data_IF_098098893166
#
_entry.id   IF_098098893166
#
_cell.length_a   1.000
_cell.length_b   1.000
_cell.length_c   1.000
_cell.angle_alpha   90.00
_cell.angle_beta   90.00
_cell.angle_gamma   90.00
#
_symmetry.space_group_name_H-M   'P 1'
#
loop_
_entity.id
_entity.type
_entity.pdbx_description
1 polymer ?
#
# COMPACT_ATOMS: atom_id res chain seq x y z
N UNK A 1 -10.80 7.39 -9.96
CA UNK A 1 -10.15 6.16 -9.67
C UNK A 1 -11.34 5.63 -11.16
N UNK A 2 -11.25 4.92 -11.84
CA UNK A 2 -11.93 4.42 -12.70
C UNK A 2 -12.81 3.01 -12.28
N UNK A 3 -13.88 2.24 -11.89
CA UNK A 3 -14.36 1.03 -11.50
C UNK A 3 -14.60 0.73 -13.04
N UNK A 4 -14.48 -0.37 -13.38
CA UNK A 4 -14.73 -1.07 -14.14
C UNK A 4 -15.27 -2.38 -14.49
N UNK A 5 -15.77 -3.12 -14.68
CA UNK A 5 -16.38 -4.89 -14.94
C UNK A 5 -15.84 -5.24 -16.12
N UNK A 6 -15.40 -6.62 -15.99
CA UNK A 6 -14.61 -7.47 -17.57
C UNK A 6 -15.60 -8.96 -16.58
N UNK A 7 -15.65 -9.30 -18.14
CA UNK A 7 -16.14 -11.17 -17.81
C UNK A 7 -15.11 -11.18 -19.05
N UNK A 8 -14.66 -12.60 -18.81
CA UNK A 8 -13.81 -13.67 -19.75
C UNK A 8 -13.64 -15.12 -18.85
N UNK A 9 -13.17 -15.66 -19.90
CA UNK A 9 -12.32 -17.01 -19.27
C UNK A 9 -10.69 -16.76 -18.70
N UNK A 10 -10.73 -17.59 -17.51
CA UNK A 10 -9.55 -17.42 -16.58
C UNK A 10 -8.24 -18.11 -17.59
N UNK A 11 -7.55 -17.26 -18.13
CA UNK A 11 -6.20 -17.89 -18.74
C UNK A 11 -5.01 -18.10 -18.20
N UNK A 12 -5.00 -17.40 -17.09
CA UNK A 12 -3.55 -17.93 -16.35
C UNK A 12 -4.03 -17.34 -14.59
N UNK A 13 -3.11 -18.33 -14.06
CA UNK A 13 -3.28 -18.09 -12.55
C UNK A 13 -1.52 -17.92 -11.61
N UNK A 14 -1.43 -16.85 -11.05
CA UNK A 14 -0.31 -16.07 -10.64
C UNK A 14 -0.02 -15.97 -9.46
N UNK A 15 -0.45 -16.92 -8.33
CA UNK A 15 -0.77 -16.60 -6.73
C UNK A 15 -1.95 -15.98 -6.71
N UNK A 16 -1.87 -14.85 -6.12
CA UNK A 16 -2.86 -14.10 -5.74
C UNK A 16 -3.56 -12.91 -7.36
N UNK A 17 -3.10 -13.47 -8.56
CA UNK A 17 -3.41 -12.79 -9.34
C UNK A 17 -3.74 -13.51 -10.63
N UNK A 18 -4.24 -13.28 -11.60
CA UNK A 18 -4.67 -13.69 -12.51
C UNK A 18 -5.23 -12.97 -13.95
N UNK A 19 -5.23 -13.36 -15.25
CA UNK A 19 -5.41 -12.92 -16.25
C UNK A 19 -7.05 -13.83 -16.76
N UNK A 20 -7.78 -13.22 -17.08
CA UNK A 20 -8.92 -13.15 -17.85
C UNK A 20 -8.36 -12.83 -19.29
N UNK A 21 -9.43 -13.81 -19.97
CA UNK A 21 -9.68 -12.98 -21.32
C UNK A 21 -10.43 -13.23 -21.65
N UNK A 22 -10.88 -11.93 -22.33
CA UNK A 22 -12.31 -11.03 -22.66
C UNK A 22 -12.49 -10.45 -23.98
N UNK A 23 -13.71 -9.77 -24.08
CA UNK A 23 -14.00 -9.25 -25.75
C UNK A 23 -12.60 -7.74 -25.61
N UNK A 24 -12.22 -7.69 -24.82
CA UNK A 24 -10.92 -6.29 -25.04
C UNK A 24 -9.63 -7.25 -24.96
N UNK A 25 -9.72 -8.06 -24.89
CA UNK A 25 -8.22 -8.98 -25.04
C UNK A 25 -7.88 -9.33 -23.01
N UNK A 26 -6.86 -9.74 -23.18
CA UNK A 26 -6.19 -10.41 -22.00
C UNK A 26 -5.72 -9.13 -20.78
N UNK A 27 -6.22 -9.54 -19.53
CA UNK A 27 -6.58 -8.35 -18.58
C UNK A 27 -5.57 -8.85 -17.22
N UNK A 28 -5.37 -8.36 -16.60
CA UNK A 28 -4.65 -8.91 -15.31
C UNK A 28 -5.34 -8.31 -14.09
N UNK A 29 -6.06 -9.15 -13.09
CA UNK A 29 -6.78 -9.15 -12.09
C UNK A 29 -6.18 -9.77 -10.85
N UNK A 30 -6.17 -8.41 -9.89
CA UNK A 30 -5.84 -8.59 -8.63
C UNK A 30 -6.78 -9.01 -7.80
N UNK A 31 -6.26 -10.11 -6.40
CA UNK A 31 -7.56 -9.82 -5.36
C UNK A 31 -6.82 -9.77 -4.29
N UNK A 32 -5.60 -9.42 -3.84
CA UNK A 32 -4.34 -9.39 -3.21
C UNK A 32 -4.16 -11.01 -2.46
N UNK A 33 -3.29 -10.89 -1.52
CA UNK A 33 -2.91 -12.06 -0.60
C UNK A 33 -4.31 -12.93 0.22
N UNK A 34 -4.98 -11.82 0.67
CA UNK A 34 -6.61 -12.33 1.47
C UNK A 34 -7.58 -12.82 0.93
N UNK A 35 -7.82 -11.76 -0.33
CA UNK A 35 -9.20 -11.95 -0.90
C UNK A 35 -8.67 -13.52 -2.04
N UNK A 36 -7.37 -13.95 -2.48
CA UNK A 36 -7.51 -14.84 -2.96
C UNK A 36 -7.34 -16.61 -1.99
N UNK A 37 -7.55 -16.02 -0.83
CA UNK A 37 -7.60 -17.53 0.74
C UNK A 37 -9.14 -17.36 0.31
N UNK A 38 -9.34 -18.85 0.21
CA UNK A 38 -10.83 -19.84 -0.42
C UNK A 38 -11.29 -19.49 -1.65
N UNK A 39 -10.41 -19.19 -2.41
CA UNK A 39 -10.89 -18.86 -3.91
C UNK A 39 -10.20 -19.78 -5.13
N UNK A 40 -10.79 -21.15 -5.23
CA UNK A 40 -9.82 -22.26 -6.49
C UNK A 40 -10.05 -21.41 -7.75
N UNK A 41 -9.31 -20.82 -8.05
CA UNK A 41 -9.23 -20.54 -9.76
C UNK A 41 -7.97 -21.35 -10.20
N UNK A 42 -9.04 -21.64 -11.32
CA UNK A 42 -8.25 -22.55 -12.65
C UNK A 42 -8.47 -22.30 -13.76
N UNK A 43 -7.25 -22.31 -14.67
CA UNK A 43 -7.20 -21.62 -15.87
C UNK A 43 -9.06 -22.37 -16.74
N UNK A 44 -9.40 -21.70 -17.67
CA UNK A 44 -10.50 -22.01 -18.15
C UNK A 44 -11.58 -21.68 -17.48
N UNK A 45 -11.84 -20.87 -16.15
CA UNK A 45 -13.10 -20.95 -15.11
C UNK A 45 -13.38 -19.80 -15.94
N UNK A 46 -14.91 -19.79 -16.29
CA UNK A 46 -15.28 -18.70 -16.72
C UNK A 46 -15.77 -17.51 -15.49
N UNK A 47 -15.64 -16.31 -15.50
CA UNK A 47 -15.53 -14.90 -14.20
C UNK A 47 -15.85 -14.36 -14.57
N UNK A 48 -16.45 -12.58 -13.70
CA UNK A 48 -16.97 -11.66 -13.87
C UNK A 48 -15.99 -10.86 -12.95
N UNK A 49 -15.25 -10.14 -13.07
CA UNK A 49 -14.65 -9.36 -12.34
C UNK A 49 -14.59 -7.94 -12.34
N UNK A 50 -15.09 -7.24 -11.15
CA UNK A 50 -15.94 -5.66 -11.04
C UNK A 50 -14.36 -5.33 -9.66
N UNK A 51 -14.15 -3.96 -10.02
CA UNK A 51 -12.60 -3.79 -9.09
C UNK A 51 -12.11 -2.02 -10.20
N UNK A 52 -11.47 -1.63 -9.72
CA UNK A 52 -10.37 -0.42 -9.83
C UNK A 52 -9.90 -1.22 -10.93
N UNK A 53 -9.84 0.22 -12.36
CA UNK A 53 -8.74 -0.06 -13.00
C UNK A 53 -7.51 0.64 -12.69
N UNK A 54 -6.30 -0.20 -12.64
CA UNK A 54 -4.95 0.18 -12.17
C UNK A 54 -3.98 0.39 -14.22
N UNK A 55 -3.02 1.15 -13.77
CA UNK A 55 -2.29 0.87 -15.27
C UNK A 55 -2.01 -0.39 -15.60
N UNK A 56 -1.59 -1.58 -15.22
CA UNK A 56 -1.34 -2.72 -15.24
C UNK A 56 -2.44 -3.88 -15.03
N UNK A 57 -3.16 -3.49 -13.96
CA UNK A 57 -4.31 -4.68 -13.57
C UNK A 57 -5.73 -4.20 -12.99
N UNK A 58 -6.53 -4.59 -12.73
CA UNK A 58 -7.92 -4.70 -12.03
C UNK A 58 -7.57 -5.19 -10.93
N UNK A 59 -7.59 -4.16 -9.88
CA UNK A 59 -7.78 -3.88 -8.27
C UNK A 59 -9.34 -4.50 -8.41
N UNK A 60 -9.54 -6.09 -7.75
CA UNK A 60 -10.77 -6.80 -7.59
C UNK A 60 -11.36 -6.50 -6.61
N UNK A 61 -12.55 -5.81 -6.58
CA UNK A 61 -13.25 -5.38 -5.32
C UNK A 61 -14.51 -6.79 -5.38
N UNK A 62 -14.98 -7.16 -6.30
CA UNK A 62 -15.71 -8.32 -6.69
C UNK A 62 -15.35 -9.39 -7.59
N UNK A 63 -15.46 -10.73 -7.53
CA UNK A 63 -15.31 -11.81 -8.34
C UNK A 63 -16.73 -12.39 -8.43
N UNK A 64 -17.01 -13.11 -9.30
CA UNK A 64 -18.11 -13.83 -9.67
C UNK A 64 -17.40 -15.31 -10.03
N UNK A 65 -18.04 -16.27 -9.94
CA UNK A 65 -17.20 -17.24 -10.64
C UNK A 65 -19.10 -17.92 -11.69
N UNK A 66 -18.31 -19.12 -12.27
CA UNK A 66 -19.40 -19.38 -13.52
C UNK A 66 -20.37 -20.05 -12.57
N UNK A 67 -20.87 -20.48 -11.29
CA UNK A 67 -21.61 -21.08 -10.59
C UNK A 67 -22.46 -19.83 -10.16
N UNK A 68 -22.42 -18.88 -10.20
CA UNK A 68 -22.83 -17.31 -9.51
C UNK A 68 -22.31 -17.32 -8.07
N UNK A 69 -21.21 -17.89 -7.73
CA UNK A 69 -20.46 -17.66 -6.14
C UNK A 69 -19.84 -15.98 -6.53
N UNK A 70 -20.56 -15.39 -5.69
CA UNK A 70 -19.52 -14.27 -5.51
C UNK A 70 -18.89 -13.58 -4.21
N UNK A 71 -17.32 -13.50 -4.56
CA UNK A 71 -16.31 -13.17 -3.49
C UNK A 71 -16.40 -11.48 -3.20
N UNK A 72 -16.56 -11.31 -2.41
CA UNK A 72 -15.93 -9.57 -2.40
C UNK A 72 -14.42 -9.87 -1.69
N UNK A 73 -14.10 -9.16 -2.14
CA UNK A 73 -12.51 -9.06 -1.92
C UNK A 73 -12.28 -7.66 -0.80
N UNK A 74 -11.99 -7.54 0.49
CA UNK A 74 -11.52 -6.86 1.25
C UNK A 74 -9.95 -6.19 1.46
N UNK A 75 -9.96 -4.91 0.75
CA UNK A 75 -8.62 -4.46 0.51
C UNK A 75 -8.02 -4.34 1.75
N UNK A 76 -7.13 -3.94 2.76
CA UNK A 76 -6.71 -3.12 3.48
C UNK A 76 -6.48 -2.08 3.47
N UNK A 77 -7.06 -1.27 3.80
CA UNK A 77 -6.88 0.38 3.47
C UNK A 77 -5.06 0.44 3.99
N UNK A 78 -4.58 1.34 2.84
CA UNK A 78 -2.83 1.70 3.19
C UNK A 78 -2.85 2.56 4.45
N UNK A 79 -3.85 3.05 4.79
CA UNK A 79 -4.02 4.02 6.31
C UNK A 79 -4.93 3.68 7.15
N UNK A 80 -5.55 2.28 7.36
CA UNK A 80 -5.92 1.68 8.19
C UNK A 80 -5.05 0.64 9.33
N UNK A 81 -4.33 1.40 10.17
CA UNK A 81 -3.97 0.50 10.66
C UNK A 81 -2.21 0.80 11.09
N UNK A 82 -2.39 2.56 11.57
CA UNK A 82 -1.64 2.83 12.46
C UNK A 82 -0.99 4.71 12.95
N UNK A 83 -1.97 4.70 13.61
CA UNK A 83 -2.22 5.60 14.61
C UNK A 83 -0.84 5.73 15.65
N UNK A 84 0.20 5.61 15.34
CA UNK A 84 1.43 5.73 16.46
C UNK A 84 0.87 6.82 17.52
N UNK A 85 0.64 6.10 18.53
CA UNK A 85 0.73 7.41 19.61
C UNK A 85 2.05 8.08 20.17
N UNK A 86 1.27 9.59 19.79
CA UNK A 86 2.31 10.47 20.53
C UNK A 86 2.98 10.23 21.76
N UNK A 87 2.13 10.10 22.67
CA UNK A 87 1.97 9.92 24.00
C UNK A 87 3.36 8.80 24.28
N UNK A 88 2.77 7.40 23.41
CA UNK A 88 3.62 6.64 23.85
C UNK A 88 4.76 6.68 23.01
N UNK A 89 5.27 7.02 22.21
CA UNK A 89 6.71 7.64 20.95
C UNK A 89 7.43 8.79 21.89
N UNK A 90 7.17 9.82 22.71
CA UNK A 90 7.93 10.04 23.61
C UNK A 90 7.92 10.13 24.96
N UNK A 91 7.17 8.65 25.72
CA UNK A 91 7.86 7.90 26.78
C UNK A 91 8.93 6.97 26.09
N UNK A 92 8.90 6.61 24.91
CA UNK A 92 9.55 5.49 24.60
C UNK A 92 10.88 6.29 24.16
N UNK A 93 11.10 7.07 24.03
CA UNK A 93 12.51 8.21 23.31
C UNK A 93 12.78 8.63 24.82
N UNK A 94 12.24 9.04 26.00
CA UNK A 94 12.81 9.19 27.04
C UNK A 94 13.04 7.68 27.62
N UNK A 95 12.66 7.02 27.63
CA UNK A 95 12.98 5.96 28.66
C UNK A 95 14.48 5.23 27.23
N UNK A 96 14.33 5.73 26.53
CA UNK A 96 15.76 5.38 25.93
C UNK A 96 17.09 6.52 26.00
N UNK A 97 16.93 7.62 26.52
CA UNK A 97 18.04 8.44 27.34
C UNK A 97 17.76 9.69 26.01
N UNK A 98 16.81 9.94 25.19
CA UNK A 98 16.57 10.87 24.45
C UNK A 98 15.92 12.19 25.35
N UNK A 99 16.33 13.54 25.14
CA UNK A 99 15.58 14.78 25.34
C UNK A 99 14.84 14.81 24.04
N UNK A 100 13.33 15.20 24.88
CA UNK A 100 12.15 15.21 23.36
C UNK A 100 12.71 17.07 23.32
N UNK A 101 12.59 17.30 22.32
CA UNK A 101 12.64 19.16 22.12
C UNK A 101 11.14 19.67 21.40
N UNK A 102 10.44 18.76 20.81
CA UNK A 102 8.90 19.25 19.87
C UNK A 102 8.12 18.37 20.02
N UNK A 103 6.91 19.06 19.43
CA UNK A 103 6.08 18.31 19.24
C UNK A 103 5.95 16.44 18.38
N UNK A 104 5.80 15.56 18.75
CA UNK A 104 5.20 14.57 17.70
C UNK A 104 5.14 14.89 16.72
N UNK A 105 5.24 13.84 15.78
CA UNK A 105 4.45 13.84 14.23
C UNK A 105 3.86 12.60 14.28
N UNK A 106 2.88 12.39 14.25
CA UNK A 106 2.05 11.08 13.19
C UNK A 106 2.76 10.97 11.82
N UNK A 107 3.29 9.72 11.35
CA UNK A 107 3.17 9.69 10.14
C UNK A 107 2.56 7.90 9.57
N UNK A 108 2.46 7.91 8.57
CA UNK A 108 1.74 6.36 8.47
C UNK A 108 2.21 5.00 8.98
N UNK A 109 3.57 5.00 9.54
CA UNK A 109 4.38 3.95 9.81
C UNK A 109 5.14 4.20 11.28
N UNK A 110 4.72 5.04 11.77
CA UNK A 110 5.91 5.82 13.15
C UNK A 110 5.65 6.91 12.93
N UNK A 111 5.56 7.08 14.54
CA UNK A 111 5.40 8.52 14.97
C UNK A 111 7.21 8.86 14.66
N UNK A 112 7.49 10.47 14.56
CA UNK A 112 8.72 11.07 14.21
C UNK A 112 8.95 11.99 15.78
N UNK A 113 9.79 11.50 16.46
CA UNK A 113 9.37 12.23 17.47
C UNK A 113 11.14 13.42 17.74
N UNK A 114 11.17 14.46 17.52
CA UNK A 114 12.28 15.49 17.51
C UNK A 114 12.58 15.76 18.85
N UNK A 115 14.07 14.96 19.36
CA UNK A 115 14.72 15.09 20.48
C UNK A 115 16.39 15.31 19.93
N UNK A 116 16.91 14.95 21.61
CA UNK A 116 18.74 15.39 21.17
C UNK A 116 18.97 14.54 22.26
N UNK A 117 20.31 13.77 22.50
CA UNK A 117 20.85 13.37 23.37
C UNK A 117 22.72 13.76 22.58
N UNK A 118 23.18 13.77 23.64
CA UNK A 118 24.87 13.90 23.92
C UNK A 118 24.72 15.36 23.01
N UNK A 119 23.64 16.33 23.10
CA UNK A 119 24.14 17.82 22.12
C UNK A 119 23.71 17.63 20.71
N UNK A 120 23.67 16.74 20.46
CA UNK A 120 23.26 16.43 18.97
C UNK A 120 21.58 16.12 18.45
N UNK A 121 21.16 17.06 17.71
CA UNK A 121 19.53 17.19 17.70
C UNK A 121 19.39 16.16 16.20
N UNK A 122 18.34 15.07 16.67
CA UNK A 122 17.65 14.36 16.46
C UNK A 122 16.19 13.83 15.97
N UNK A 123 15.54 13.01 14.57
CA UNK A 123 14.28 13.05 14.26
C UNK A 123 14.23 11.58 14.44
N UNK A 124 13.89 11.22 16.10
CA UNK A 124 13.50 9.45 15.88
C UNK A 124 12.46 9.11 15.23
N UNK A 125 12.47 7.68 14.44
CA UNK A 125 11.31 7.25 14.12
C UNK A 125 11.10 6.09 15.50
N UNK A 126 9.96 6.35 15.90
CA UNK A 126 9.19 5.18 16.93
C UNK A 126 8.49 4.67 16.48
N UNK A 127 8.76 3.46 16.19
CA UNK A 127 7.66 2.22 15.61
C UNK A 127 6.66 2.10 16.51
N UNK A 128 5.43 1.31 15.97
CA UNK A 128 4.18 0.81 16.64
C UNK A 128 4.58 -0.10 18.37
N UNK A 129 5.72 -0.89 17.68
CA UNK A 129 5.72 -1.74 19.12
C UNK A 129 6.58 -0.80 20.14
N UNK A 130 7.35 0.49 20.04
CA UNK A 130 8.12 1.13 20.39
C UNK A 130 9.22 1.28 20.25
N UNK A 131 9.87 0.45 19.30
CA UNK A 131 11.18 1.00 19.22
C UNK A 131 11.33 2.03 18.74
N UNK A 132 12.66 2.40 18.99
CA UNK A 132 12.78 3.81 18.85
C UNK A 132 13.93 3.42 17.82
N UNK A 133 14.56 4.54 16.86
CA UNK A 133 15.56 4.30 15.66
C UNK A 133 15.82 5.86 15.35
N UNK A 134 16.88 6.19 14.85
CA UNK A 134 17.46 7.12 14.00
C UNK A 134 17.13 7.03 13.08
N UNK A 135 16.55 7.71 11.95
CA UNK A 135 16.40 7.25 10.43
C UNK A 135 17.85 6.88 9.70
N UNK A 136 18.00 6.37 8.51
CA UNK A 136 19.49 6.53 8.19
C UNK A 136 19.00 7.78 7.28
N UNK A 137 20.42 8.06 6.89
CA UNK A 137 20.42 8.96 5.90
C UNK A 137 19.81 8.71 4.85
N UNK A 138 18.84 9.51 4.23
CA UNK A 138 18.29 8.73 3.05
C UNK A 138 19.56 9.21 1.82
N UNK A 139 20.11 8.19 1.06
CA UNK A 139 20.98 8.30 0.36
C UNK A 139 19.65 8.92 -1.02
N UNK A 140 20.57 10.09 -0.87
CA UNK A 140 19.77 11.22 -2.04
C UNK A 140 19.71 10.77 -3.40
N UNK A 141 17.75 10.93 -3.54
CA UNK A 141 17.20 10.57 -4.47
C UNK A 141 17.78 11.20 -6.18
N UNK A 142 18.18 10.01 -6.83
CA UNK A 142 18.59 11.26 -8.32
C UNK A 142 16.98 12.00 -8.58
N UNK A 143 17.62 13.44 -8.71
CA UNK A 143 16.64 14.14 -9.39
C UNK A 143 15.75 14.18 -10.38
N UNK A 144 14.72 13.98 -10.48
CA UNK A 144 13.92 13.96 -11.39
C UNK A 144 13.70 15.79 -11.84
N UNK A 145 14.86 16.48 -12.73
CA UNK A 145 14.52 17.63 -13.15
C UNK A 145 13.49 17.77 -14.19
N UNK A 146 12.44 17.90 -13.77
CA UNK A 146 11.33 18.49 -14.27
C UNK A 146 11.38 20.43 -14.41
N UNK A 147 12.06 20.64 -15.72
CA UNK A 147 11.85 22.60 -15.40
C UNK A 147 10.98 22.66 -16.91
N UNK A 148 10.11 23.33 -16.88
CA UNK A 148 9.27 23.97 -18.13
C UNK A 148 9.90 25.22 -18.52
N UNK A 149 9.19 25.54 -19.11
CA UNK A 149 9.38 27.31 -19.98
C UNK A 149 10.49 27.22 -21.13
N UNK A 150 10.30 27.95 -22.30
CA UNK A 150 9.44 28.79 -22.53
C UNK A 150 9.16 28.57 -24.33
N UNK A 151 8.15 28.91 -24.76
CA UNK A 151 7.64 29.48 -25.94
C UNK A 151 8.54 30.63 -26.69
N UNK A 152 8.86 30.62 -28.29
CA UNK A 152 8.79 31.95 -28.97
C UNK A 152 9.14 31.57 -30.49
N UNK A 153 7.79 31.83 -31.10
CA UNK A 153 7.86 32.07 -32.11
C UNK A 153 8.21 32.98 -32.80
#
# INVERSE_FOLDING_TARGET
MTTMKAAGTVWGVFGHRFAIEGADGRQLADLGPKGAEGVALRVGDAVTVEGEKKPSEIKVARLTTADGTVHAVTWPDKHAGSEGDPAAATAAAEAAGYRVTGEPERKPKHVEVPAEKDGRAVRLHVDRDGTVREPKPKTEAKTDSKSASAEAA
#
